data_IF_583862623463
#
_entry.id   IF_583862623463
#
_cell.length_a   1.000
_cell.length_b   1.000
_cell.length_c   1.000
_cell.angle_alpha   90.00
_cell.angle_beta   90.00
_cell.angle_gamma   90.00
#
_symmetry.space_group_name_H-M   'P 1'
#
loop_
_entity.id
_entity.type
_entity.pdbx_description
1 polymer ?
#
# COMPACT_ATOMS: atom_id res chain seq x y z
N UNK A 1 19.99 -19.76 10.64
CA UNK A 1 20.31 -18.55 9.43
C UNK A 1 18.84 -18.92 8.46
N UNK A 2 17.91 -17.58 7.98
CA UNK A 2 16.97 -18.03 7.54
C UNK A 2 16.90 -18.30 5.98
N UNK A 3 18.21 -18.10 5.69
CA UNK A 3 18.67 -18.41 3.89
C UNK A 3 18.25 -17.83 2.79
N UNK A 4 17.56 -16.48 3.84
CA UNK A 4 16.80 -14.92 2.38
C UNK A 4 18.07 -14.06 2.43
N UNK A 5 19.19 -14.54 2.79
CA UNK A 5 20.38 -13.25 2.30
C UNK A 5 20.37 -13.21 0.83
N UNK A 6 20.05 -14.29 -0.32
CA UNK A 6 20.28 -13.88 -1.51
C UNK A 6 19.10 -13.60 -2.09
N UNK A 7 18.16 -13.36 -1.71
CA UNK A 7 16.80 -12.42 -1.84
C UNK A 7 16.77 -11.00 -1.81
N UNK A 8 18.01 -10.50 -0.89
CA UNK A 8 17.87 -9.25 -0.69
C UNK A 8 19.01 -8.26 -2.01
N UNK A 9 18.65 -8.66 -3.13
CA UNK A 9 19.12 -8.28 -4.00
C UNK A 9 19.03 -6.54 -4.19
N UNK A 10 18.31 -6.08 -4.07
CA UNK A 10 17.29 -4.56 -3.29
C UNK A 10 18.22 -3.96 -2.61
N UNK A 11 19.08 -4.40 -1.17
CA UNK A 11 19.13 -3.96 -0.10
C UNK A 11 18.55 -3.57 0.81
N UNK A 12 18.59 -2.66 1.46
CA UNK A 12 17.51 -3.32 2.85
C UNK A 12 16.83 -1.63 3.36
N UNK A 13 15.73 -1.19 3.48
CA UNK A 13 14.93 0.33 3.87
C UNK A 13 14.74 -0.05 5.48
N UNK A 14 15.14 1.17 6.04
CA UNK A 14 14.72 1.34 7.69
C UNK A 14 13.59 2.71 7.48
N UNK A 15 12.95 1.70 8.37
CA UNK A 15 11.72 2.36 8.74
C UNK A 15 11.17 2.55 10.28
N UNK A 16 10.60 3.57 10.68
CA UNK A 16 9.86 3.65 11.88
C UNK A 16 10.65 5.18 12.90
N UNK A 17 10.50 5.07 13.81
CA UNK A 17 11.26 5.74 14.91
C UNK A 17 12.55 6.11 15.25
N UNK A 18 13.05 4.74 15.54
CA UNK A 18 14.42 4.64 15.60
C UNK A 18 15.14 4.85 14.11
N UNK A 19 14.95 4.46 12.99
CA UNK A 19 15.13 4.98 11.82
C UNK A 19 16.42 6.42 11.52
N UNK A 20 15.30 7.51 12.41
CA UNK A 20 15.74 8.65 12.82
C UNK A 20 17.14 8.88 13.11
N UNK A 21 17.27 7.90 14.38
CA UNK A 21 18.57 8.05 14.77
C UNK A 21 20.13 8.50 14.12
N UNK A 22 20.21 9.26 14.43
CA UNK A 22 22.08 9.39 13.47
C UNK A 22 23.23 8.54 13.77
N UNK A 23 23.04 8.24 12.18
CA UNK A 23 24.00 7.15 12.38
C UNK A 23 24.07 5.97 11.84
N UNK A 24 22.29 5.67 12.03
CA UNK A 24 21.73 3.99 11.70
C UNK A 24 21.54 3.89 10.39
N UNK A 25 21.83 4.62 8.86
CA UNK A 25 22.20 3.95 8.01
C UNK A 25 23.18 2.99 8.16
N UNK A 26 24.26 4.04 8.29
CA UNK A 26 25.73 3.32 8.58
C UNK A 26 25.96 2.20 9.52
N UNK A 27 25.46 2.04 10.18
CA UNK A 27 25.14 1.11 11.45
C UNK A 27 24.57 -0.25 10.62
N UNK A 28 23.35 0.16 9.66
CA UNK A 28 23.17 -0.82 9.12
C UNK A 28 23.65 -1.50 8.15
N UNK A 29 24.08 -0.99 6.83
CA UNK A 29 25.64 -0.83 6.38
C UNK A 29 27.08 -1.76 6.46
N UNK A 30 27.70 -1.56 7.97
CA UNK A 30 28.40 -2.52 8.49
C UNK A 30 27.87 -3.70 8.82
N UNK A 31 26.99 -4.01 9.54
CA UNK A 31 25.65 -5.06 9.80
C UNK A 31 25.69 -6.14 8.90
N UNK A 32 24.86 -5.20 7.95
CA UNK A 32 24.35 -6.29 7.25
C UNK A 32 25.13 -6.03 5.83
N UNK A 33 26.14 -5.67 5.73
CA UNK A 33 26.89 -5.85 4.36
C UNK A 33 26.75 -5.40 2.90
N UNK A 34 25.23 -4.71 2.76
CA UNK A 34 24.39 -4.74 1.74
C UNK A 34 24.03 -3.21 1.98
N UNK A 35 23.81 -2.49 0.42
CA UNK A 35 22.85 -1.06 0.69
C UNK A 35 21.90 -0.78 1.39
N UNK A 36 21.74 0.10 2.33
CA UNK A 36 21.10 0.64 3.43
C UNK A 36 20.61 1.62 3.05
N UNK A 37 18.94 1.96 3.10
CA UNK A 37 18.61 3.06 2.86
C UNK A 37 17.44 3.56 3.90
N UNK A 38 17.33 5.49 4.04
CA UNK A 38 15.69 5.69 4.87
C UNK A 38 14.93 5.60 4.03
N UNK A 39 13.53 4.77 4.62
CA UNK A 39 12.24 4.48 3.84
C UNK A 39 11.38 5.82 4.62
N UNK A 40 11.06 6.67 3.15
CA UNK A 40 9.39 7.73 3.59
C UNK A 40 8.57 7.16 2.77
N UNK A 41 7.50 7.19 3.62
CA UNK A 41 6.22 7.14 2.84
C UNK A 41 5.86 8.18 1.67
N UNK A 42 5.68 7.10 0.52
CA UNK A 42 5.28 7.96 -0.44
C UNK A 42 4.04 9.07 -0.64
N UNK A 43 3.80 9.90 0.15
CA UNK A 43 2.86 10.74 -0.07
C UNK A 43 2.99 12.23 -0.63
N UNK A 44 2.59 13.29 -1.55
CA UNK A 44 2.65 14.31 -2.47
C UNK A 44 1.20 14.99 -1.90
N UNK A 45 1.06 15.36 -0.99
CA UNK A 45 -0.38 16.13 -1.04
C UNK A 45 -0.35 17.56 0.11
N UNK A 46 -1.34 17.76 0.66
CA UNK A 46 -1.11 18.55 2.21
C UNK A 46 -0.88 17.52 3.00
N UNK A 47 0.48 18.66 3.83
CA UNK A 47 0.98 17.56 5.04
C UNK A 47 2.00 17.12 4.82
N UNK A 48 2.36 17.30 3.81
CA UNK A 48 3.77 16.27 3.37
C UNK A 48 4.73 16.66 4.45
N UNK A 49 5.22 18.20 4.49
CA UNK A 49 6.49 18.05 5.28
C UNK A 49 6.09 16.92 6.90
N UNK A 50 4.99 17.36 7.30
CA UNK A 50 4.76 16.30 8.70
C UNK A 50 5.10 14.87 8.38
N UNK A 51 4.41 14.54 6.76
CA UNK A 51 4.49 12.93 6.96
C UNK A 51 5.53 12.45 6.27
N UNK A 52 6.57 13.01 5.62
CA UNK A 52 7.82 12.59 4.84
C UNK A 52 8.53 12.43 5.86
N UNK A 53 8.49 11.56 6.38
CA UNK A 53 9.19 10.79 8.24
C UNK A 53 9.27 9.52 8.00
N UNK A 54 10.22 8.97 8.26
CA UNK A 54 10.29 7.51 8.36
C UNK A 54 9.50 6.78 10.13
N UNK A 55 8.73 7.36 10.78
CA UNK A 55 7.65 7.25 11.62
C UNK A 55 6.24 7.24 11.53
N UNK A 56 6.14 8.18 10.20
CA UNK A 56 4.57 7.43 9.81
C UNK A 56 4.84 6.69 9.09
N UNK A 57 5.62 6.39 8.51
CA UNK A 57 5.70 4.82 7.72
C UNK A 57 4.51 3.69 7.83
N UNK A 58 4.66 3.36 9.15
CA UNK A 58 3.21 2.57 9.36
C UNK A 58 1.91 2.70 9.05
N UNK A 59 1.79 4.11 9.66
CA UNK A 59 0.18 5.19 9.47
C UNK A 59 -0.06 5.32 7.80
N UNK A 60 0.90 5.63 7.14
CA UNK A 60 1.28 5.64 5.73
C UNK A 60 0.46 4.70 4.98
N UNK A 61 1.24 3.49 5.44
CA UNK A 61 0.76 2.07 5.02
C UNK A 61 -0.73 1.17 5.33
N UNK A 62 -0.90 1.95 6.18
CA UNK A 62 -2.25 1.57 6.71
C UNK A 62 -3.37 2.60 5.86
N UNK A 63 -3.25 3.63 5.74
CA UNK A 63 -4.29 4.55 5.18
C UNK A 63 -4.08 4.04 3.86
N UNK A 64 -2.90 3.62 3.10
CA UNK A 64 -3.02 3.56 1.62
C UNK A 64 -3.68 2.01 1.50
N UNK A 65 -3.57 1.42 2.24
CA UNK A 65 -4.29 -0.30 2.22
C UNK A 65 -5.98 0.38 2.82
N UNK A 66 -6.56 1.32 3.49
CA UNK A 66 -7.25 1.45 3.23
C UNK A 66 -8.05 2.35 2.21
N UNK A 67 -7.10 2.93 1.38
CA UNK A 67 -7.62 3.53 0.04
C UNK A 67 -7.79 2.96 -0.76
N UNK A 68 -6.84 1.44 -1.00
CA UNK A 68 -6.99 0.81 -2.23
C UNK A 68 -8.19 -0.39 -1.85
N UNK A 69 -8.19 -0.77 -0.66
CA UNK A 69 -9.48 -1.72 -0.23
C UNK A 69 -10.94 -1.00 -0.43
N UNK A 70 -11.34 0.61 0.08
CA UNK A 70 -12.63 1.25 -0.26
C UNK A 70 -12.41 1.25 -1.74
N UNK A 71 -11.02 1.35 -2.70
CA UNK A 71 -11.75 1.07 -4.26
C UNK A 71 -11.62 0.13 -4.90
N UNK A 72 -11.39 -0.78 -4.65
CA UNK A 72 -12.19 -2.56 -4.53
C UNK A 72 -13.22 -3.01 -3.96
N UNK A 73 -13.86 -2.13 -3.14
CA UNK A 73 -15.11 -2.25 -2.46
C UNK A 73 -15.60 -1.85 -3.74
N UNK A 74 -15.54 -0.41 -4.11
CA UNK A 74 -16.41 0.67 -4.80
C UNK A 74 -16.36 0.01 -6.41
N UNK A 75 -15.78 -0.72 -6.98
CA UNK A 75 -15.58 -1.36 -8.10
C UNK A 75 -16.66 -2.49 -7.91
N UNK A 76 -16.33 -3.78 -7.13
CA UNK A 76 -16.89 -4.85 -7.10
C UNK A 76 -18.56 -4.32 -6.92
N UNK A 77 -18.98 -3.09 -6.42
CA UNK A 77 -20.50 -2.75 -5.61
C UNK A 77 -21.39 -2.25 -7.04
N UNK A 78 -19.83 -1.07 -8.08
CA UNK A 78 -20.40 -1.34 -9.37
C UNK A 78 -20.63 -1.90 -10.52
N UNK A 79 -20.05 -3.11 -10.28
CA UNK A 79 -20.55 -4.27 -11.17
C UNK A 79 -21.84 -5.21 -11.31
N UNK A 80 -21.70 -5.54 -9.41
CA UNK A 80 -23.33 -6.04 -9.07
C UNK A 80 -24.04 -4.83 -9.20
N UNK A 81 -24.40 -3.83 -9.13
CA UNK A 81 -24.87 -3.06 -9.68
C UNK A 81 -25.74 -3.17 -11.21
N UNK A 82 -24.83 -2.92 -12.04
CA UNK A 82 -24.83 -3.22 -13.30
C UNK A 82 -25.68 -4.68 -13.64
N UNK A 83 -24.44 -6.06 -13.01
CA UNK A 83 -24.91 -7.25 -13.55
C UNK A 83 -26.56 -7.36 -12.85
N UNK A 84 -27.45 -6.73 -11.79
CA UNK A 84 -28.79 -6.49 -11.10
C UNK A 84 -29.46 -6.13 -12.10
N UNK A 85 -29.18 -4.83 -12.67
CA UNK A 85 -30.28 -4.04 -13.69
C UNK A 85 -29.81 -4.73 -15.23
N UNK A 86 -28.97 -5.05 -15.69
CA UNK A 86 -28.98 -6.06 -16.98
C UNK A 86 -30.07 -7.31 -17.15
N UNK A 87 -30.10 -8.30 -15.41
CA UNK A 87 -31.16 -9.33 -15.67
C UNK A 87 -32.52 -8.86 -15.44
N UNK A 88 -32.26 -7.70 -14.60
CA UNK A 88 -33.98 -6.79 -14.16
C UNK A 88 -34.44 -6.71 -16.05
N UNK A 89 -33.54 -6.23 -16.79
CA UNK A 89 -33.98 -5.59 -18.07
C UNK A 89 -34.32 -7.21 -19.17
N UNK A 90 -33.60 -8.23 -18.68
CA UNK A 90 -34.18 -9.40 -19.11
C UNK A 90 -35.21 -10.53 -18.86
N UNK A 91 -35.50 -9.92 -17.62
CA UNK A 91 -36.85 -9.93 -16.60
C UNK A 91 -38.08 -9.50 -17.18
N UNK A 92 -37.99 -8.27 -17.26
CA UNK A 92 -39.13 -7.25 -18.12
C UNK A 92 -38.92 -7.35 -18.85
N UNK A 93 -38.22 -7.49 -20.56
CA UNK A 93 -38.69 -8.21 -21.21
C UNK A 93 -39.19 -9.64 -21.62
N UNK A 94 -39.12 -10.42 -21.06
CA UNK A 94 -39.68 -11.70 -20.31
C UNK A 94 -41.09 -11.86 -20.09
N UNK A 95 -41.10 -11.04 -19.32
CA UNK A 95 -42.60 -10.86 -18.66
C UNK A 95 -43.88 -9.57 -19.35
N UNK A 96 -42.83 -8.74 -20.08
CA UNK A 96 -43.74 -8.06 -21.14
C UNK A 96 -43.90 -8.46 -22.74
N UNK A 97 -43.67 -9.34 -23.24
CA UNK A 97 -44.02 -9.84 -24.44
C UNK A 97 -44.12 -11.00 -24.83
N UNK A 98 -44.59 -11.88 -23.10
CA UNK A 98 -45.29 -13.16 -23.28
C UNK A 98 -47.12 -12.83 -22.67
#
# INVERSE_FOLDING_TARGET
>A
ESGFEELLSSGIVLTGGSAVMPGMVELGEDIFLKPVRKGLPLYHAALYDMVANPRSATVMGLLEEARLARARGHRAAAQAGSVKNLVGRAKDWFLGNF
#
